data_IF_186319936115
#
_entry.id   IF_186319936115
#
_cell.length_a   1.000
_cell.length_b   1.000
_cell.length_c   1.000
_cell.angle_alpha   90.00
_cell.angle_beta   90.00
_cell.angle_gamma   90.00
#
_symmetry.space_group_name_H-M   'P 1'
#
loop_
_entity.id
_entity.type
_entity.pdbx_description
1 polymer ?
#
# COMPACT_ATOMS: atom_id res chain seq x y z
N UNK A 1 1.14 -13.87 14.77
CA UNK A 1 1.94 -13.05 14.33
C UNK A 1 1.64 -12.51 13.08
N UNK A 2 1.94 -10.82 13.22
CA UNK A 2 1.86 -10.24 11.59
C UNK A 2 2.66 -10.34 10.17
N UNK A 3 2.13 -11.00 9.26
CA UNK A 3 2.94 -10.56 8.50
C UNK A 3 2.56 -9.75 7.43
N UNK A 4 3.61 -8.58 7.01
CA UNK A 4 3.70 -7.72 5.34
C UNK A 4 4.17 -8.31 4.53
N UNK A 5 3.32 -8.56 3.70
CA UNK A 5 3.69 -8.52 1.90
C UNK A 5 4.34 -7.25 1.52
N UNK A 6 5.29 -6.98 1.17
CA UNK A 6 5.90 -5.86 0.84
C UNK A 6 6.99 -5.99 -0.40
N UNK A 7 6.99 -5.01 -1.42
CA UNK A 7 8.07 -4.68 -2.19
C UNK A 7 9.11 -3.62 -1.77
N UNK A 8 10.39 -3.90 -1.87
CA UNK A 8 11.29 -2.66 -1.73
C UNK A 8 11.20 -1.49 -2.97
N UNK A 9 11.26 -0.34 -2.00
CA UNK A 9 10.41 1.00 -3.60
C UNK A 9 8.88 1.35 -3.19
N UNK A 10 8.31 -0.01 -3.16
CA UNK A 10 6.89 0.05 -3.29
C UNK A 10 5.91 0.38 -2.14
N UNK A 11 4.93 1.33 -2.25
CA UNK A 11 3.91 2.04 -1.39
C UNK A 11 3.42 0.96 -0.09
N UNK A 12 3.95 -0.10 -0.09
CA UNK A 12 3.85 -1.06 0.91
C UNK A 12 5.09 -0.14 2.30
N UNK A 13 6.01 0.22 1.80
CA UNK A 13 7.36 0.87 2.80
C UNK A 13 5.97 1.61 3.63
N UNK A 14 5.69 2.48 4.06
CA UNK A 14 4.27 3.03 4.22
C UNK A 14 4.10 2.00 5.35
N UNK A 15 3.72 1.21 5.45
CA UNK A 15 3.17 -0.05 6.45
C UNK A 15 4.26 -0.76 7.21
N UNK A 16 5.72 -0.91 6.41
CA UNK A 16 6.52 -1.63 6.61
C UNK A 16 7.37 -0.78 7.71
N UNK A 17 7.19 0.83 7.72
CA UNK A 17 7.97 2.00 8.55
C UNK A 17 7.20 1.95 9.87
N UNK A 18 5.83 1.81 9.79
CA UNK A 18 4.98 1.20 11.24
C UNK A 18 4.71 0.13 12.09
N UNK A 19 5.69 -0.91 11.33
CA UNK A 19 5.73 -1.76 11.96
C UNK A 19 7.09 -1.68 12.59
N UNK A 20 8.18 -1.24 11.84
CA UNK A 20 9.24 -0.98 12.38
C UNK A 20 9.05 0.11 13.73
N UNK A 21 8.60 1.29 13.48
CA UNK A 21 8.55 2.26 14.60
C UNK A 21 7.73 1.74 15.87
N UNK A 22 6.84 0.40 15.72
CA UNK A 22 6.11 -0.21 16.93
C UNK A 22 7.30 -1.40 17.66
N UNK A 23 8.17 -1.57 17.10
CA UNK A 23 9.03 -2.49 18.40
C UNK A 23 8.49 -3.77 18.29
N UNK A 24 7.54 -4.49 17.36
CA UNK A 24 6.57 -5.82 17.53
C UNK A 24 7.76 -6.55 16.46
N UNK A 25 7.11 -7.80 17.09
CA UNK A 25 7.88 -8.67 16.19
C UNK A 25 6.88 -8.80 15.33
N UNK A 26 7.20 -8.90 13.95
CA UNK A 26 6.37 -9.28 12.33
C UNK A 26 7.19 -10.02 11.65
N UNK A 27 6.18 -10.74 10.91
CA UNK A 27 7.25 -11.59 9.33
C UNK A 27 6.91 -10.33 8.28
N UNK A 28 8.02 -10.25 8.01
CA UNK A 28 8.24 -9.46 6.40
C UNK A 28 8.57 -9.95 5.24
N UNK A 29 7.66 -10.51 4.54
CA UNK A 29 7.45 -11.65 3.05
C UNK A 29 7.74 -10.71 2.16
N UNK A 30 8.73 -10.39 1.20
CA UNK A 30 9.15 -10.12 -0.16
C UNK A 30 8.06 -10.47 -1.09
N UNK A 31 7.60 -10.05 -1.66
CA UNK A 31 6.30 -10.04 -2.79
C UNK A 31 7.54 -9.41 -4.31
N UNK A 32 7.93 -10.65 -5.09
CA UNK A 32 8.36 -10.35 -6.24
C UNK A 32 7.79 -9.52 -7.96
N UNK A 33 7.71 -8.25 -7.40
CA UNK A 33 6.52 -7.48 -8.39
C UNK A 33 7.37 -7.42 -10.14
N UNK A 34 8.69 -7.70 -9.95
CA UNK A 34 9.09 -7.57 -11.25
C UNK A 34 9.00 -8.70 -11.80
N UNK A 35 8.99 -10.18 -10.95
CA UNK A 35 8.80 -11.78 -11.67
C UNK A 35 7.75 -11.39 -11.85
N UNK A 36 6.46 -11.02 -11.47
CA UNK A 36 4.92 -11.33 -11.25
C UNK A 36 4.57 -11.98 -10.14
N UNK A 37 4.82 -12.19 -9.28
CA UNK A 37 4.51 -12.85 -7.96
C UNK A 37 3.23 -12.48 -7.75
N UNK A 38 2.46 -11.26 -7.64
CA UNK A 38 1.72 -10.83 -7.39
C UNK A 38 0.48 -10.98 -8.26
N UNK A 39 0.68 -11.85 -9.05
CA UNK A 39 -0.08 -12.03 -10.17
C UNK A 39 -0.57 -13.67 -10.25
N UNK A 40 0.43 -14.59 -9.87
CA UNK A 40 0.32 -16.01 -9.08
C UNK A 40 -1.10 -16.49 -8.86
N UNK A 41 -1.79 -17.29 -9.09
CA UNK A 41 -2.57 -17.75 -8.13
C UNK A 41 -2.47 -17.91 -7.00
N UNK A 42 -1.55 -18.18 -6.52
CA UNK A 42 -1.23 -18.17 -4.73
C UNK A 42 -1.25 -17.37 -4.34
N UNK A 43 -0.92 -15.90 -4.85
CA UNK A 43 -1.06 -14.69 -4.22
C UNK A 43 -2.17 -14.04 -4.47
N UNK A 44 -3.22 -14.40 -5.33
CA UNK A 44 -4.22 -13.79 -5.96
C UNK A 44 -5.28 -14.36 -4.95
N UNK A 45 -4.98 -15.69 -4.31
CA UNK A 45 -6.20 -16.16 -3.33
C UNK A 45 -5.62 -15.24 -2.02
N UNK A 46 -4.92 -14.81 -1.42
CA UNK A 46 -4.68 -13.83 -0.79
C UNK A 46 -5.32 -12.52 -1.16
N UNK A 47 -4.60 -11.56 -1.91
CA UNK A 47 -5.26 -10.20 -2.63
C UNK A 47 -5.45 -10.24 -3.90
N UNK A 48 -6.90 -10.44 -3.88
CA UNK A 48 -7.42 -10.33 -5.51
C UNK A 48 -6.93 -9.33 -6.32
N UNK A 49 -6.60 -8.22 -5.78
CA UNK A 49 -5.96 -6.83 -6.54
C UNK A 49 -4.54 -7.18 -6.78
N UNK A 50 -4.02 -8.36 -6.10
CA UNK A 50 -2.34 -8.88 -7.01
C UNK A 50 -1.49 -7.20 -6.43
N UNK A 51 -1.99 -6.59 -5.39
CA UNK A 51 -0.92 -5.59 -5.27
C UNK A 51 -0.10 -5.97 -3.74
N UNK A 52 0.66 -4.81 -3.76
CA UNK A 52 1.20 -4.47 -2.31
C UNK A 52 1.07 -3.03 -1.20
N UNK A 53 1.00 -2.71 -0.56
CA UNK A 53 0.81 -4.03 1.07
C UNK A 53 -0.37 -4.97 0.41
N UNK A 54 0.07 -6.13 1.67
CA UNK A 54 -0.86 -6.77 2.00
C UNK A 54 -0.60 -7.38 3.44
N UNK A 55 -1.56 -7.35 4.34
CA UNK A 55 -1.09 -7.47 5.75
C UNK A 55 -1.84 -9.10 6.28
N UNK A 56 -1.22 -9.55 6.78
CA UNK A 56 -2.05 -11.06 7.26
C UNK A 56 -1.90 -11.01 9.06
N UNK A 57 -3.16 -11.18 9.43
CA UNK A 57 -3.06 -11.10 10.60
C UNK A 57 -3.06 -12.11 11.15
N UNK A 58 -3.16 -11.73 12.74
CA UNK A 58 -2.98 -13.01 13.53
C UNK A 58 -3.83 -14.21 13.64
N UNK A 59 -5.22 -13.26 13.22
CA UNK A 59 -6.01 -14.94 12.92
C UNK A 59 -6.26 -15.47 11.94
N UNK A 60 -5.05 -15.40 11.13
CA UNK A 60 -5.02 -15.74 9.13
C UNK A 60 -5.55 -14.67 8.11
N UNK A 61 -6.44 -14.03 8.45
CA UNK A 61 -7.19 -13.09 7.89
C UNK A 61 -5.90 -11.92 7.29
N UNK A 62 -6.90 -11.36 5.88
CA UNK A 62 -5.78 -10.64 4.82
C UNK A 62 -6.34 -9.19 5.10
N UNK A 63 -5.72 -8.32 5.32
CA UNK A 63 -6.20 -6.23 5.05
C UNK A 63 -4.96 -6.36 3.71
N UNK A 64 -6.08 -5.43 2.81
CA UNK A 64 -4.92 -5.08 1.86
C UNK A 64 -5.29 -3.30 1.97
N UNK A 65 -4.58 -2.55 0.91
CA UNK A 65 -4.54 -1.27 0.78
C UNK A 65 -3.90 -0.08 2.56
N UNK A 66 -2.96 0.78 2.23
CA UNK A 66 -2.60 1.77 2.87
C UNK A 66 -3.81 2.13 3.66
N UNK A 67 -4.83 2.57 3.26
CA UNK A 67 -6.06 3.09 3.54
C UNK A 67 -6.51 2.52 5.21
N UNK A 68 -6.49 1.09 4.86
CA UNK A 68 -7.32 0.34 5.91
C UNK A 68 -6.03 0.04 6.86
N UNK A 69 -4.82 -0.57 6.30
CA UNK A 69 -3.46 -0.81 7.04
C UNK A 69 -2.86 0.10 8.29
N UNK A 70 -2.61 0.98 7.35
CA UNK A 70 -2.45 2.54 7.99
C UNK A 70 -2.85 2.62 9.56
N UNK A 71 -4.35 2.90 9.67
CA UNK A 71 -5.07 2.82 11.10
C UNK A 71 -5.55 1.91 11.47
N UNK A 72 -5.13 0.59 10.93
CA UNK A 72 -5.14 -0.54 11.81
C UNK A 72 -4.04 -0.65 12.68
N UNK A 73 -3.29 -0.01 12.02
CA UNK A 73 -1.58 -0.49 12.83
C UNK A 73 -1.46 0.68 13.68
N UNK A 74 -1.88 2.02 13.10
CA UNK A 74 -1.75 2.87 14.20
C UNK A 74 -3.04 2.22 15.45
N UNK A 75 -3.89 1.83 14.98
CA UNK A 75 -4.86 2.07 16.38
C UNK A 75 -4.27 0.94 17.72
N UNK A 76 -3.92 -0.15 16.62
CA UNK A 76 -3.15 -1.96 17.67
C UNK A 76 -1.97 -0.87 18.55
N UNK A 77 -1.09 0.25 17.74
CA UNK A 77 0.17 0.41 18.35
C UNK A 77 0.52 2.08 19.07
N UNK A 78 -1.32 2.13 18.96
CA UNK A 78 -1.12 3.45 19.65
C UNK A 78 -0.15 4.47 19.46
N UNK A 79 -0.35 4.62 18.19
CA UNK A 79 0.44 5.48 16.99
C UNK A 79 -0.92 6.69 15.87
N UNK A 80 -2.19 5.92 16.13
CA UNK A 80 -3.19 6.88 15.84
C UNK A 80 -3.83 8.05 16.98
N UNK A 81 -4.06 9.16 16.42
CA UNK A 81 -4.54 9.98 17.47
C UNK A 81 -5.62 9.38 18.07
N UNK A 82 -6.09 9.82 19.46
CA UNK A 82 -7.14 9.49 20.21
C UNK A 82 -8.28 10.84 19.84
N UNK A 83 -8.16 12.05 19.78
CA UNK A 83 -8.40 13.18 19.40
C UNK A 83 -9.74 12.86 18.03
N UNK A 84 -10.41 12.97 17.94
CA UNK A 84 -11.51 12.76 17.19
C UNK A 84 -11.18 13.90 16.15
N UNK A 85 -11.33 15.17 15.93
CA UNK A 85 -10.69 15.63 14.85
C UNK A 85 -9.45 15.60 14.52
N UNK A 86 -7.93 15.33 15.11
CA UNK A 86 -7.06 15.02 15.00
C UNK A 86 -6.67 13.75 14.15
N UNK A 87 -7.78 12.65 14.63
CA UNK A 87 -7.74 11.37 14.53
C UNK A 87 -8.39 11.52 12.36
N UNK A 88 -9.18 12.13 12.18
CA UNK A 88 -10.11 12.46 11.19
C UNK A 88 -9.29 13.07 10.20
N UNK A 89 -8.10 14.42 10.85
CA UNK A 89 -6.86 14.88 9.57
C UNK A 89 -6.02 13.89 9.27
N UNK A 90 -5.97 13.02 10.41
CA UNK A 90 -4.63 11.74 9.54
C UNK A 90 -5.49 10.85 8.58
N UNK A 91 -6.53 10.65 9.16
CA UNK A 91 -7.73 9.54 7.72
C UNK A 91 -7.44 10.50 6.79
N UNK A 92 -7.80 11.43 6.51
CA UNK A 92 -8.20 12.56 5.45
C UNK A 92 -6.55 12.68 4.40
N UNK A 93 -5.17 12.58 5.39
CA UNK A 93 -4.31 13.12 4.96
C UNK A 93 -3.63 11.52 4.52
N UNK A 94 -4.84 10.17 5.09
CA UNK A 94 -3.97 8.81 4.46
C UNK A 94 -4.49 8.98 2.75
N UNK A 95 -5.89 9.29 2.70
CA UNK A 95 -6.77 9.07 1.86
C UNK A 95 -6.44 10.19 0.51
N UNK A 96 -6.03 11.33 0.93
CA UNK A 96 -5.21 12.02 -0.25
C UNK A 96 -4.16 11.62 -0.68
N UNK A 97 -3.41 10.89 -0.03
CA UNK A 97 -2.01 10.21 -0.64
C UNK A 97 -2.28 9.05 -1.74
N UNK A 98 -3.55 8.20 -0.96
CA UNK A 98 -3.82 6.97 -1.54
C UNK A 98 -5.00 7.30 -2.79
N UNK A 99 -5.88 8.50 -2.85
CA UNK A 99 -6.42 8.51 -4.40
C UNK A 99 -5.68 9.99 -5.08
N UNK A 100 -4.87 10.77 -4.81
CA UNK A 100 -3.97 11.60 -5.04
C UNK A 100 -2.62 11.20 -5.54
N UNK A 101 -1.79 11.62 -4.71
CA UNK A 101 -0.39 11.40 -4.47
C UNK A 101 0.13 9.93 -5.14
N UNK A 102 -0.68 9.07 -5.00
CA UNK A 102 0.02 7.70 -5.28
C UNK A 102 -0.19 7.52 -7.19
N UNK A 103 -1.94 7.78 -7.29
CA UNK A 103 -1.92 8.17 -8.90
C UNK A 103 -1.22 8.82 -9.66
N UNK A 104 -1.04 10.00 -9.29
CA UNK A 104 -0.31 10.68 -9.93
C UNK A 104 1.21 10.55 -10.10
N UNK A 105 1.73 10.04 -9.21
CA UNK A 105 3.35 9.08 -9.34
C UNK A 105 3.11 7.72 -10.16
N UNK A 106 1.69 6.93 -10.16
CA UNK A 106 1.28 5.90 -11.20
C UNK A 106 1.33 6.51 -13.14
N UNK A 107 1.13 7.62 -13.05
CA UNK A 107 0.75 8.19 -14.25
C UNK A 107 2.27 9.18 -14.45
N UNK A 108 2.99 9.82 -13.97
CA UNK A 108 4.32 9.57 -14.25
C UNK A 108 5.25 8.38 -14.73
N UNK A 109 5.25 8.00 -13.64
CA UNK A 109 6.34 6.45 -13.54
C UNK A 109 5.73 5.07 -14.26
N UNK A 110 4.74 5.00 -14.93
CA UNK A 110 3.53 3.92 -15.36
C UNK A 110 2.66 4.28 -16.10
N UNK A 111 2.83 4.86 -17.38
CA UNK A 111 1.88 5.40 -18.19
C UNK A 111 1.09 4.21 -18.76
N UNK A 112 2.07 3.35 -19.31
CA UNK A 112 1.53 1.82 -19.67
C UNK A 112 0.15 1.47 -19.10
N UNK A 113 0.03 1.63 -17.57
CA UNK A 113 -1.26 0.76 -16.80
C UNK A 113 -2.51 2.07 -17.44
N UNK A 114 -2.39 3.22 -18.30
CA UNK A 114 -3.36 3.62 -18.15
C UNK A 114 -3.81 3.81 -19.93
N UNK A 115 -3.05 3.40 -21.06
CA UNK A 115 -2.85 3.81 -22.02
C UNK A 115 -2.10 2.46 -23.37
N UNK A 116 -2.20 1.62 -23.96
CA UNK A 116 -1.76 0.99 -24.49
C UNK A 116 -0.93 1.22 -25.43
N UNK A 117 -1.50 2.66 -26.04
CA UNK A 117 -0.55 3.49 -27.10
C UNK A 117 0.06 4.23 -26.25
N UNK A 118 1.36 3.65 -26.71
CA UNK A 118 2.88 4.55 -25.98
C UNK A 118 2.74 6.16 -26.51
N UNK A 119 1.99 6.55 -27.98
CA UNK A 119 1.63 7.42 -28.24
C UNK A 119 1.25 8.82 -26.83
N UNK A 120 0.05 8.09 -26.35
CA UNK A 120 -0.02 8.92 -25.25
C UNK A 120 0.62 9.01 -23.93
N UNK A 121 1.60 8.33 -24.10
CA UNK A 121 2.29 8.62 -22.49
C UNK A 121 2.77 9.91 -22.36
N UNK A 122 3.27 10.59 -23.35
CA UNK A 122 3.55 12.08 -22.79
C UNK A 122 2.96 13.04 -22.28
N UNK A 123 1.65 13.04 -22.58
CA UNK A 123 0.44 13.76 -21.80
C UNK A 123 -0.19 12.76 -20.11
N UNK A 124 -0.01 11.80 -20.50
CA UNK A 124 -0.33 11.01 -19.27
C UNK A 124 0.85 11.27 -18.56
N UNK A 125 2.17 11.43 -18.57
CA UNK A 125 3.25 11.83 -17.83
C UNK A 125 2.79 13.26 -17.05
N UNK A 126 2.53 14.12 -18.16
CA UNK A 126 1.77 15.81 -17.76
C UNK A 126 1.01 15.85 -16.39
N UNK A 127 -0.04 14.47 -16.83
CA UNK A 127 -1.40 14.75 -16.16
C UNK A 127 -0.99 14.60 -14.73
N UNK A 128 -0.02 13.65 -14.32
CA UNK A 128 0.57 13.69 -13.26
C UNK A 128 1.51 14.53 -12.15
N UNK A 129 1.99 15.43 -13.16
CA UNK A 129 2.99 16.50 -12.42
C UNK A 129 1.87 17.35 -11.91
#
# INVERSE_FOLDING_TARGET
>A
MLTLFYAPGACSMASHIVLEESGEKYNAQKVDLAGGEQRTEAYLKKNPQGRVPLLQLDSGDYVAENTAILPYLGARFGMLPTDELAKAKAMSLIGFFAASVHPAHAHVGRPERYSADASAYPGIKEAGL
#
